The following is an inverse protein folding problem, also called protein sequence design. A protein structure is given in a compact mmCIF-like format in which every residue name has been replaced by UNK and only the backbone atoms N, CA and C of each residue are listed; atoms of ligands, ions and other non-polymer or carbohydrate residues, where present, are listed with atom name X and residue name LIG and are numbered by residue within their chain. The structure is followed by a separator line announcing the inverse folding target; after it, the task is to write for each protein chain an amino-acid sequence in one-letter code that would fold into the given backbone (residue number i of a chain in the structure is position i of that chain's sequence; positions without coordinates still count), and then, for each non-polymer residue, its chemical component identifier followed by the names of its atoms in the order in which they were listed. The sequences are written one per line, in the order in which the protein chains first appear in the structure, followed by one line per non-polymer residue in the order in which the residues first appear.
data_IF_632088810844
#
_entry.id   IF_632088810844
#
_cell.length_a   1.000
_cell.length_b   1.000
_cell.length_c   1.000
_cell.angle_alpha   90.00
_cell.angle_beta   90.00
_cell.angle_gamma   90.00
#
_symmetry.space_group_name_H-M   'P 1'
#
loop_
_entity.id
_entity.type
_entity.pdbx_description
1 polymer ?
#
# COMPACT_ATOMS: atom_id res chain seq x y z
N UNK A 1 22.28 -1.36 14.84
CA UNK A 1 21.09 -0.69 15.24
C UNK A 1 20.35 -1.45 14.48
N UNK A 2 18.71 -1.65 14.71
CA UNK A 2 18.08 -2.62 13.41
C UNK A 2 17.37 -0.87 12.71
N UNK A 3 17.50 -0.84 11.22
CA UNK A 3 16.98 -0.07 10.39
C UNK A 3 15.45 -0.13 10.69
N UNK A 4 14.79 0.98 11.14
CA UNK A 4 13.19 0.78 10.74
C UNK A 4 12.94 0.74 9.59
N UNK A 5 11.72 -0.52 9.46
CA UNK A 5 11.25 -1.05 8.72
C UNK A 5 10.87 0.13 7.91
N UNK A 6 10.66 -0.54 6.16
CA UNK A 6 10.22 0.47 5.13
C UNK A 6 8.99 1.62 5.34
N UNK A 7 8.47 0.72 5.40
CA UNK A 7 6.62 1.11 5.69
C UNK A 7 6.52 2.11 6.91
N UNK A 8 7.12 1.69 7.66
CA UNK A 8 7.09 2.78 8.98
C UNK A 8 7.61 4.05 8.29
N UNK A 9 8.88 4.47 7.62
CA UNK A 9 9.62 5.30 7.54
C UNK A 9 8.70 5.80 6.58
N UNK A 10 7.97 4.97 5.15
CA UNK A 10 6.72 6.05 4.30
C UNK A 10 5.73 6.40 5.05
N UNK A 11 5.05 6.05 5.88
CA UNK A 11 3.90 5.96 6.65
C UNK A 11 4.29 7.49 7.59
N UNK A 12 5.34 7.67 8.45
CA UNK A 12 5.96 9.07 8.76
C UNK A 12 5.79 10.46 7.61
N UNK A 13 6.68 10.03 6.61
CA UNK A 13 6.67 10.77 5.32
C UNK A 13 5.52 11.30 4.92
N UNK A 14 4.70 10.31 4.30
CA UNK A 14 3.10 10.58 3.69
C UNK A 14 2.67 11.43 4.78
N UNK A 15 2.44 10.86 6.19
CA UNK A 15 1.32 11.30 7.52
C UNK A 15 1.90 13.27 7.73
N UNK A 16 3.48 13.64 7.66
CA UNK A 16 4.23 14.68 7.68
C UNK A 16 3.78 15.90 6.53
N UNK A 17 3.44 14.92 5.37
CA UNK A 17 3.00 15.74 4.45
C UNK A 17 1.43 15.73 3.59
N UNK A 18 0.40 15.21 5.01
CA UNK A 18 -0.96 15.23 4.51
C UNK A 18 -0.73 14.14 3.11
N UNK A 19 0.11 13.86 2.90
CA UNK A 19 -0.70 13.07 1.55
C UNK A 19 -0.42 11.63 1.66
N UNK A 20 -1.62 10.74 1.07
CA UNK A 20 -2.12 9.62 1.00
C UNK A 20 -1.49 8.58 -0.22
N UNK A 21 -1.68 7.21 -0.09
CA UNK A 21 -0.80 6.23 -1.19
C UNK A 21 -2.18 5.23 -0.99
N UNK A 22 -2.09 4.84 -2.72
CA UNK A 22 -2.51 3.67 -2.68
C UNK A 22 -1.70 2.42 -3.15
N UNK A 23 -2.10 1.01 -3.64
CA UNK A 23 -1.19 0.13 -4.20
C UNK A 23 -2.20 -0.79 -5.23
N UNK A 24 -1.77 -1.61 -6.26
CA UNK A 24 -2.25 -2.08 -7.08
C UNK A 24 -1.43 -3.40 -6.92
N UNK A 25 -1.56 -4.17 -7.04
CA UNK A 25 -0.79 -5.64 -6.46
C UNK A 25 -1.05 -6.52 -7.47
N UNK A 26 -0.23 -7.28 -7.92
CA UNK A 26 -0.38 -8.64 -8.32
C UNK A 26 0.26 -9.84 -8.08
N UNK A 27 1.65 -10.35 -8.16
CA UNK A 27 2.55 -11.21 -7.39
C UNK A 27 2.53 -11.34 -6.03
N UNK A 28 2.95 -10.19 -5.58
CA UNK A 28 2.89 -9.97 -4.35
C UNK A 28 1.13 -9.93 -2.72
N UNK A 29 0.16 -10.16 -3.96
CA UNK A 29 -1.09 -10.88 -3.19
C UNK A 29 -2.08 -9.99 -2.17
N UNK A 30 -0.90 -8.82 -2.12
CA UNK A 30 -1.73 -7.98 -1.02
C UNK A 30 -0.54 -8.13 0.08
N UNK A 31 0.59 -8.22 0.29
CA UNK A 31 1.57 -8.22 0.81
C UNK A 31 1.89 -7.05 1.37
N UNK A 32 2.02 -6.24 0.26
CA UNK A 32 2.43 -5.00 0.59
C UNK A 32 1.13 -3.82 1.25
N UNK A 33 0.07 -4.54 0.51
CA UNK A 33 -1.40 -3.77 1.65
C UNK A 33 -1.22 -4.02 3.45
N UNK A 34 -0.80 -5.58 3.33
CA UNK A 34 -0.93 -6.23 4.61
C UNK A 34 0.02 -5.40 5.57
N UNK A 35 1.29 -4.62 5.11
CA UNK A 35 2.61 -4.18 5.96
C UNK A 35 2.03 -3.34 5.68
N UNK A 36 1.34 -2.31 5.26
CA UNK A 36 0.89 -0.74 5.32
C UNK A 36 -0.50 -0.67 6.19
N UNK A 37 -1.17 -1.79 6.39
CA UNK A 37 -2.00 -1.77 7.42
C UNK A 37 -1.38 -2.33 8.47
N UNK A 38 -0.93 -3.15 8.74
CA UNK A 38 -0.32 -3.51 10.31
C UNK A 38 -0.27 -2.21 10.95
N UNK A 39 0.40 -0.71 10.30
CA UNK A 39 1.00 0.15 11.01
C UNK A 39 -0.28 0.87 11.93
N UNK A 40 -0.20 1.28 13.17
CA UNK A 40 -1.76 2.02 13.98
C UNK A 40 -1.53 3.34 13.15
N UNK A 41 -2.72 3.16 12.91
CA UNK A 41 -3.43 4.83 12.11
C UNK A 41 -3.38 4.76 10.76
N UNK A 42 -2.90 3.65 10.07
CA UNK A 42 -2.62 3.86 8.53
C UNK A 42 -3.57 4.06 7.68
N UNK A 43 -4.64 4.68 8.43
CA UNK A 43 -6.23 5.04 7.66
C UNK A 43 -5.82 6.51 7.67
N UNK A 44 -5.05 6.73 7.66
CA UNK A 44 -4.51 8.38 7.56
C UNK A 44 -3.20 8.66 6.49
N UNK A 45 -2.93 7.54 6.28
CA UNK A 45 -2.48 7.73 4.90
C UNK A 45 -2.42 6.41 3.76
N UNK A 46 -3.02 5.62 4.36
CA UNK A 46 -3.21 4.39 3.03
C UNK A 46 -4.84 4.78 2.91
N UNK A 47 -5.24 4.55 1.37
CA UNK A 47 -6.15 4.81 1.06
C UNK A 47 -6.94 3.53 0.64
N UNK A 48 -5.64 2.77 0.38
CA UNK A 48 -6.24 1.08 0.12
C UNK A 48 -5.60 0.66 -1.01
N UNK A 49 -6.24 -0.35 -1.23
CA UNK A 49 -5.12 -1.36 -2.56
C UNK A 49 -6.40 -2.58 -3.05
N UNK A 50 -5.98 -2.50 -4.48
CA UNK A 50 -6.44 -3.53 -5.22
C UNK A 50 -5.32 -4.35 -5.63
N UNK A 51 -5.85 -5.91 -5.46
CA UNK A 51 -5.05 -7.20 -5.79
C UNK A 51 -5.41 -7.75 -6.97
N UNK A 52 -5.20 -6.94 -8.38
CA UNK A 52 -5.49 -7.75 -9.77
C UNK A 52 -4.20 -8.70 -10.61
N UNK A 53 -4.73 -9.86 -9.96
CA UNK A 53 -3.12 -11.24 -10.05
C UNK A 53 -3.65 -11.42 -12.01
N UNK A 54 -4.78 -11.84 -12.22
CA UNK A 54 -4.78 -12.14 -13.64
C UNK A 54 -4.85 -11.23 -14.57
N UNK A 55 -4.15 -11.04 -15.83
CA UNK A 55 -4.75 -10.27 -17.03
C UNK A 55 -5.91 -9.40 -16.91
N UNK A 56 -7.34 -10.35 -16.76
CA UNK A 56 -9.05 -9.99 -16.99
C UNK A 56 -9.24 -8.83 -15.38
N UNK A 57 -8.14 -9.50 -14.45
CA UNK A 57 -8.56 -8.46 -13.32
C UNK A 57 -8.03 -7.02 -13.53
N UNK A 58 -6.88 -6.77 -14.07
CA UNK A 58 -6.11 -5.99 -14.30
C UNK A 58 -6.64 -4.78 -15.56
N UNK A 59 -7.32 -5.17 -16.88
CA UNK A 59 -8.04 -4.54 -17.52
C UNK A 59 -9.85 -4.61 -16.68
N UNK A 60 -9.92 -5.22 -16.09
CA UNK A 60 -11.67 -4.90 -15.18
C UNK A 60 -11.30 -3.26 -14.17
N UNK A 61 -10.27 -3.70 -13.03
CA UNK A 61 -10.28 -2.93 -12.32
C UNK A 61 -9.55 -2.00 -12.26
N UNK A 62 -8.49 -2.19 -13.31
CA UNK A 62 -7.16 -0.81 -13.09
C UNK A 62 -7.28 -0.09 -14.80
N UNK A 63 -7.42 -0.49 -15.97
CA UNK A 63 -7.99 -0.23 -17.18
C UNK A 63 -6.51 -0.31 -17.58
N UNK A 64 -5.79 -1.27 -17.32
CA UNK A 64 -4.22 -1.65 -17.93
C UNK A 64 -4.27 -3.30 -18.66
#
# INVERSE_FOLDING_TARGET
MAQEPVEVRVAKLLSARGRTLCVAESCTGGLLGHRLTEIPGSSRFFAGGVVAYSYEAKERLLKV
#
